data_IF_299690049473
#
_entry.id   IF_299690049473
#
_cell.length_a   1.000
_cell.length_b   1.000
_cell.length_c   1.000
_cell.angle_alpha   90.00
_cell.angle_beta   90.00
_cell.angle_gamma   90.00
#
_symmetry.space_group_name_H-M   'P 1'
#
loop_
_entity.id
_entity.type
_entity.pdbx_description
1 polymer ?
#
# COMPACT_ATOMS: atom_id res chain seq x y z
N UNK A 1 -4.26 3.84 -34.23
CA UNK A 1 -3.76 4.52 -32.69
C UNK A 1 -2.73 3.12 -32.33
N UNK A 2 -1.49 3.44 -32.52
CA UNK A 2 -0.02 2.64 -32.37
C UNK A 2 0.16 3.21 -31.02
N UNK A 3 1.18 3.09 -30.78
CA UNK A 3 2.16 2.89 -29.34
C UNK A 3 2.61 4.29 -29.35
N UNK A 4 3.18 5.01 -30.83
CA UNK A 4 3.78 6.00 -31.18
C UNK A 4 2.89 7.01 -31.52
N UNK A 5 1.49 6.88 -31.14
CA UNK A 5 0.70 7.73 -31.28
C UNK A 5 0.96 8.63 -30.30
N UNK A 6 1.01 8.46 -28.79
CA UNK A 6 0.87 8.41 -27.75
C UNK A 6 1.70 9.91 -27.19
N UNK A 7 3.28 9.39 -28.07
CA UNK A 7 3.73 11.26 -27.58
C UNK A 7 3.09 12.28 -28.32
N UNK A 8 2.47 12.50 -29.23
CA UNK A 8 2.00 13.31 -30.08
C UNK A 8 0.90 13.52 -29.19
N UNK A 9 0.12 12.53 -28.51
CA UNK A 9 -1.38 12.90 -27.96
C UNK A 9 -1.03 14.01 -26.96
N UNK A 10 0.13 13.42 -25.93
CA UNK A 10 0.21 13.84 -24.52
C UNK A 10 1.07 15.13 -24.59
N UNK A 11 1.58 15.47 -25.83
CA UNK A 11 2.65 16.87 -26.61
C UNK A 11 0.74 17.69 -26.61
N UNK A 12 -0.13 17.39 -26.98
CA UNK A 12 -0.97 18.50 -27.07
C UNK A 12 -1.71 18.50 -25.73
N UNK A 13 -2.36 17.38 -24.82
CA UNK A 13 -3.29 17.38 -23.86
C UNK A 13 -2.69 18.08 -22.76
N UNK A 14 -1.18 17.60 -22.62
CA UNK A 14 -0.65 18.03 -21.10
C UNK A 14 -1.01 19.46 -20.98
N UNK A 15 -0.16 20.26 -22.00
CA UNK A 15 -0.06 22.00 -21.64
C UNK A 15 -1.43 22.07 -21.64
N UNK A 16 -2.46 21.73 -21.97
CA UNK A 16 -4.10 22.44 -22.10
C UNK A 16 -4.82 21.86 -20.64
N UNK A 17 -4.34 20.54 -20.13
CA UNK A 17 -4.67 19.89 -19.09
C UNK A 17 -4.25 20.76 -17.59
N UNK A 18 -2.63 20.70 -17.42
CA UNK A 18 -1.71 21.17 -16.41
C UNK A 18 -1.74 22.58 -16.37
N UNK A 19 -2.60 23.25 -16.46
CA UNK A 19 -2.44 24.77 -16.33
C UNK A 19 -2.62 25.43 -14.87
N UNK A 20 -2.26 26.28 -14.52
CA UNK A 20 -2.16 27.10 -12.87
C UNK A 20 -3.83 26.64 -12.41
N UNK A 21 -4.87 27.03 -13.57
CA UNK A 21 -6.00 27.20 -12.74
C UNK A 21 -6.66 25.54 -12.93
N UNK A 22 -6.69 25.03 -13.50
CA UNK A 22 -6.86 23.42 -13.43
C UNK A 22 -6.21 22.82 -12.38
N UNK A 23 -5.08 23.07 -12.10
CA UNK A 23 -4.04 22.64 -10.90
C UNK A 23 -4.42 22.85 -9.74
N UNK A 24 -4.51 24.22 -9.71
CA UNK A 24 -5.60 25.11 -8.22
C UNK A 24 -7.06 24.56 -7.72
N UNK A 25 -7.86 23.98 -9.32
CA UNK A 25 -9.05 24.03 -8.64
C UNK A 25 -8.91 22.51 -8.39
N UNK A 26 -8.25 21.28 -8.96
CA UNK A 26 -8.09 20.24 -8.27
C UNK A 26 -7.48 20.30 -6.74
N UNK A 27 -6.53 20.79 -6.20
CA UNK A 27 -6.36 21.24 -5.17
C UNK A 27 -7.67 21.26 -4.36
N UNK A 28 -7.96 22.86 -4.46
CA UNK A 28 -9.35 22.95 -3.91
C UNK A 28 -10.61 21.74 -4.14
N UNK A 29 -10.70 20.72 -4.77
CA UNK A 29 -11.39 20.25 -4.72
C UNK A 29 -11.45 18.82 -3.98
N UNK A 30 -10.03 18.63 -4.20
CA UNK A 30 -9.81 17.59 -3.11
C UNK A 30 -9.83 17.83 -1.50
N UNK A 31 -9.85 19.48 -1.50
CA UNK A 31 -9.54 19.63 -0.35
C UNK A 31 -8.04 19.50 0.58
N UNK A 32 -6.95 19.82 -0.30
CA UNK A 32 -5.56 19.85 -0.37
C UNK A 32 -5.72 21.01 0.53
N UNK A 33 -5.98 21.80 -0.33
CA UNK A 33 -5.46 23.53 -0.49
C UNK A 33 -6.45 24.64 -1.14
N UNK A 34 -7.97 25.10 -0.13
CA UNK A 34 -7.28 25.15 1.54
C UNK A 34 -7.78 23.74 2.14
N UNK A 35 -7.10 23.39 2.88
CA UNK A 35 -7.34 22.25 3.57
C UNK A 35 -8.82 22.18 4.07
N UNK A 36 -8.76 20.87 3.87
CA UNK A 36 -10.89 20.40 4.82
C UNK A 36 -10.84 19.43 4.70
N UNK A 37 -10.23 18.26 5.92
CA UNK A 37 -10.53 17.09 6.13
C UNK A 37 -12.03 16.38 5.91
N UNK A 38 -12.91 17.14 5.92
CA UNK A 38 -14.23 16.93 5.52
C UNK A 38 -14.59 17.31 4.18
N UNK A 39 -14.26 17.01 2.98
CA UNK A 39 -14.43 17.13 1.91
C UNK A 39 -15.41 15.87 1.46
N UNK A 40 -14.66 14.53 1.79
CA UNK A 40 -14.81 13.49 1.51
C UNK A 40 -15.88 13.02 2.32
N UNK A 41 -16.88 12.19 1.76
CA UNK A 41 -18.04 11.41 2.54
C UNK A 41 -17.74 9.93 2.25
N UNK A 42 -18.07 9.29 3.24
CA UNK A 42 -18.45 7.66 3.15
C UNK A 42 -18.98 7.05 1.72
N UNK A 43 -19.16 7.80 1.42
CA UNK A 43 -20.11 7.13 -0.07
C UNK A 43 -18.68 7.15 -1.21
N UNK A 44 -17.86 8.12 -1.20
CA UNK A 44 -16.55 8.40 -1.86
C UNK A 44 -15.58 7.05 -1.72
N UNK A 45 -15.57 6.44 -0.28
CA UNK A 45 -14.85 5.16 -0.13
C UNK A 45 -15.65 4.22 -0.27
N UNK A 46 -16.88 4.01 -0.43
CA UNK A 46 -17.50 2.60 -0.89
C UNK A 46 -16.73 1.47 -1.56
N UNK A 47 -15.76 2.15 -3.11
CA UNK A 47 -15.24 1.25 -3.90
C UNK A 47 -13.83 0.64 -2.39
N UNK A 48 -13.55 0.70 -1.65
CA UNK A 48 -12.60 0.23 -0.92
C UNK A 48 -12.79 -0.86 -0.15
N UNK A 49 -13.99 -1.26 0.19
CA UNK A 49 -14.56 -1.81 1.30
C UNK A 49 -14.60 -3.50 0.40
N UNK A 50 -14.16 -3.40 -1.02
CA UNK A 50 -13.82 -4.71 -1.38
C UNK A 50 -12.97 -5.50 -1.20
N UNK A 51 -12.10 -4.36 -1.23
CA UNK A 51 -10.54 -4.73 -0.36
C UNK A 51 -10.42 -5.58 0.74
N UNK A 52 -10.99 -4.93 1.63
CA UNK A 52 -11.23 -5.43 3.12
C UNK A 52 -11.45 -6.37 3.12
N UNK A 53 -11.53 -7.53 2.44
CA UNK A 53 -11.65 -8.87 2.49
C UNK A 53 -10.99 -9.73 3.45
N UNK A 54 -11.62 -10.50 4.89
CA UNK A 54 -10.23 -10.89 5.50
C UNK A 54 -9.71 -12.25 4.03
N UNK A 55 -8.51 -12.09 4.61
CA UNK A 55 -7.19 -13.22 3.94
C UNK A 55 -8.21 -14.61 4.14
N UNK A 56 -7.90 -15.36 2.52
CA UNK A 56 -8.90 -15.79 2.66
C UNK A 56 -8.41 -17.26 3.42
N UNK A 57 -8.97 -17.40 4.39
CA UNK A 57 -8.88 -18.64 5.26
C UNK A 57 -8.23 -19.74 5.00
N UNK A 58 -7.16 -20.20 4.20
CA UNK A 58 -6.51 -21.28 3.86
C UNK A 58 -7.52 -22.25 5.04
N UNK A 59 -7.91 -23.52 4.24
CA UNK A 59 -8.82 -24.36 5.11
C UNK A 59 -7.58 -25.19 5.33
N UNK A 60 -7.12 -24.98 6.36
CA UNK A 60 -6.28 -25.59 7.14
C UNK A 60 -7.40 -26.06 8.21
N UNK A 61 -7.85 -27.52 7.62
CA UNK A 61 -8.27 -28.68 8.80
C UNK A 61 -6.90 -28.67 9.65
N UNK A 62 -7.54 -28.43 10.70
CA UNK A 62 -6.62 -28.77 11.76
C UNK A 62 -6.80 -29.97 12.43
N UNK A 63 -6.34 -31.09 11.61
CA UNK A 63 -5.67 -32.28 12.07
C UNK A 63 -4.32 -31.61 13.02
N UNK A 64 -5.01 -31.90 14.71
CA UNK A 64 -3.68 -32.05 15.56
C UNK A 64 -2.52 -33.62 14.74
N UNK A 65 -1.75 -33.07 14.02
CA UNK A 65 -0.72 -34.24 14.08
C UNK A 65 0.45 -33.44 15.01
N UNK A 66 0.65 -34.02 15.99
CA UNK A 66 1.80 -34.26 17.23
C UNK A 66 2.90 -34.21 16.34
N UNK A 67 3.61 -32.80 16.33
CA UNK A 67 5.22 -33.04 15.68
C UNK A 67 6.12 -33.21 16.27
N UNK A 68 7.20 -34.58 15.93
CA UNK A 68 8.10 -35.35 17.12
C UNK A 68 8.84 -33.97 17.55
N UNK A 69 9.27 -34.07 18.70
CA UNK A 69 10.10 -33.32 19.33
C UNK A 69 11.52 -33.31 18.89
N UNK A 70 11.87 -32.16 18.07
CA UNK A 70 13.43 -31.96 17.54
C UNK A 70 14.17 -31.69 19.25
N UNK A 71 15.07 -32.28 19.16
CA UNK A 71 16.47 -31.58 20.69
C UNK A 71 16.00 -30.52 21.05
N UNK A 72 16.84 -30.30 21.92
CA UNK A 72 17.49 -28.96 22.09
C UNK A 72 18.86 -28.38 21.74
N UNK A 73 18.92 -27.64 21.37
CA UNK A 73 20.04 -26.73 20.77
C UNK A 73 21.13 -26.27 21.56
N UNK A 74 22.22 -26.73 22.31
CA UNK A 74 22.98 -26.14 23.63
C UNK A 74 23.11 -24.59 23.19
N UNK A 75 22.84 -24.02 24.59
CA UNK A 75 23.55 -22.64 23.69
C UNK A 75 25.32 -22.20 23.94
N UNK A 76 25.78 -21.31 23.38
CA UNK A 76 26.92 -21.03 23.75
C UNK A 76 27.48 -20.21 25.08
N UNK A 77 27.79 -20.42 25.65
CA UNK A 77 28.65 -19.93 27.49
C UNK A 77 29.09 -18.82 26.74
N UNK A 78 29.02 -17.37 27.61
CA UNK A 78 29.97 -16.43 27.74
C UNK A 78 31.42 -16.54 27.75
N UNK A 79 32.29 -15.97 26.53
CA UNK A 79 33.68 -16.00 26.36
C UNK A 79 33.66 -15.47 27.37
N UNK A 80 34.37 -15.94 28.48
CA UNK A 80 35.35 -15.22 29.02
C UNK A 80 36.78 -14.80 29.29
N UNK A 81 37.21 -13.72 29.50
CA UNK A 81 38.38 -12.54 29.90
C UNK A 81 38.92 -13.22 31.19
N UNK A 82 40.03 -13.86 31.54
CA UNK A 82 41.28 -13.22 31.89
C UNK A 82 42.62 -13.70 32.02
N UNK A 83 43.42 -12.75 31.26
CA UNK A 83 44.48 -12.30 32.24
C UNK A 83 45.69 -13.67 32.34
N UNK A 84 46.64 -12.72 31.96
CA UNK A 84 47.99 -12.60 32.64
C UNK A 84 48.55 -11.41 32.32
#
# INVERSE_FOLDING_TARGET
MTIYDIPGIVKTALPLAATPLHITAGFRKTGIFPLNKDIFTDADFMPSYITDRPCPHSTTEHTIITAPALPPIPLPGPFGMNQT
#
